data_IF_583920191063
#
_entry.id   IF_583920191063
#
_cell.length_a   1.000
_cell.length_b   1.000
_cell.length_c   1.000
_cell.angle_alpha   90.00
_cell.angle_beta   90.00
_cell.angle_gamma   90.00
#
_symmetry.space_group_name_H-M   'P 1'
#
loop_
_entity.id
_entity.type
_entity.pdbx_description
1 polymer ?
#
# COMPACT_ATOMS: atom_id res chain seq x y z
N UNK A 1 -18.19 17.03 -14.45
CA UNK A 1 -17.02 17.57 -13.66
C UNK A 1 -16.21 16.31 -13.27
N UNK A 2 -15.34 16.15 -14.75
CA UNK A 2 -14.53 14.97 -15.29
C UNK A 2 -12.97 15.19 -14.01
N UNK A 3 -13.19 14.51 -13.04
CA UNK A 3 -11.79 14.32 -11.98
C UNK A 3 -10.91 13.98 -12.47
N UNK A 4 -9.70 14.98 -12.37
CA UNK A 4 -8.33 14.82 -12.65
C UNK A 4 -7.23 13.13 -12.58
N UNK A 5 -8.28 12.21 -12.13
CA UNK A 5 -7.65 11.35 -11.71
C UNK A 5 -7.89 9.99 -12.81
N UNK A 6 -8.10 10.13 -13.76
CA UNK A 6 -8.58 8.89 -14.72
C UNK A 6 -7.20 8.92 -15.75
N UNK A 7 -6.01 9.68 -16.37
CA UNK A 7 -5.20 9.47 -16.92
C UNK A 7 -4.10 9.98 -17.15
N UNK A 8 -3.14 9.37 -16.50
CA UNK A 8 -1.90 9.65 -15.95
C UNK A 8 -0.50 8.56 -17.19
N UNK A 9 -1.05 8.75 -18.96
CA UNK A 9 0.04 7.67 -19.18
C UNK A 9 1.67 7.86 -18.73
N UNK A 10 1.64 6.65 -18.33
CA UNK A 10 3.43 6.49 -17.42
C UNK A 10 3.92 6.41 -18.22
N UNK A 11 5.42 6.70 -18.60
CA UNK A 11 6.04 6.51 -19.78
C UNK A 11 6.78 4.83 -19.21
N UNK A 12 7.01 4.04 -20.04
CA UNK A 12 7.09 2.91 -19.64
C UNK A 12 8.54 2.60 -20.64
N UNK A 13 9.90 2.20 -20.46
CA UNK A 13 10.83 1.74 -21.40
C UNK A 13 10.23 0.15 -21.64
N UNK A 14 9.98 0.08 -22.63
CA UNK A 14 9.92 -0.97 -23.31
C UNK A 14 11.14 -1.80 -23.41
N UNK A 15 11.55 -2.73 -23.80
CA UNK A 15 12.71 -3.87 -23.48
C UNK A 15 13.29 -3.39 -25.30
N UNK A 16 12.61 -2.97 -25.88
CA UNK A 16 12.76 -3.02 -27.44
C UNK A 16 12.92 -1.36 -27.80
N UNK A 17 13.55 -0.55 -26.74
CA UNK A 17 14.34 0.89 -26.83
C UNK A 17 13.03 1.90 -27.72
N UNK A 18 11.91 1.25 -27.62
CA UNK A 18 10.61 2.57 -27.87
C UNK A 18 10.32 3.01 -26.68
N UNK A 19 9.89 4.15 -26.75
CA UNK A 19 8.99 4.94 -25.97
C UNK A 19 7.57 4.26 -26.02
N UNK A 20 6.85 4.15 -24.95
CA UNK A 20 5.41 3.39 -24.81
C UNK A 20 4.71 4.62 -23.89
N UNK A 21 3.22 4.47 -23.86
CA UNK A 21 2.48 4.69 -22.51
C UNK A 21 1.69 3.80 -22.72
N UNK A 22 1.31 3.08 -21.01
CA UNK A 22 0.29 2.54 -20.50
C UNK A 22 -0.72 3.23 -19.81
N UNK A 23 -2.26 2.74 -20.27
CA UNK A 23 -3.19 3.39 -19.59
C UNK A 23 -2.91 3.25 -17.87
N UNK A 24 -3.43 3.83 -17.06
CA UNK A 24 -3.58 4.16 -15.79
C UNK A 24 -4.65 4.71 -14.93
N UNK A 25 -5.39 4.23 -14.38
CA UNK A 25 -6.16 4.24 -13.29
C UNK A 25 -6.21 4.64 -11.93
N UNK A 26 -6.28 5.42 -11.09
CA UNK A 26 -6.28 5.75 -9.80
C UNK A 26 -7.75 4.86 -9.22
N UNK A 27 -7.05 4.06 -8.23
CA UNK A 27 -8.46 3.99 -7.09
C UNK A 27 -9.36 4.93 -7.02
N UNK A 28 -9.08 6.42 -6.59
CA UNK A 28 -9.79 7.24 -6.73
C UNK A 28 -10.97 7.74 -7.79
N UNK A 29 -10.25 7.75 -9.16
CA UNK A 29 -11.19 7.49 -10.33
C UNK A 29 -11.51 6.71 -10.36
N UNK A 30 -11.43 4.78 -10.01
CA UNK A 30 -11.90 3.89 -10.66
C UNK A 30 -13.36 3.58 -9.29
N UNK A 31 -13.01 4.11 -8.12
CA UNK A 31 -13.68 3.66 -7.36
C UNK A 31 -15.01 4.76 -6.84
N UNK A 32 -14.70 6.11 -7.47
CA UNK A 32 -15.27 7.45 -7.04
C UNK A 32 -15.01 7.83 -5.66
N UNK A 33 -13.97 7.15 -4.95
CA UNK A 33 -13.67 7.43 -3.92
C UNK A 33 -13.09 9.02 -3.55
N UNK A 34 -13.48 10.15 -2.89
CA UNK A 34 -12.80 11.25 -2.36
C UNK A 34 -11.62 11.28 -2.29
N UNK A 35 -10.64 11.82 -2.79
CA UNK A 35 -9.37 11.67 -2.02
C UNK A 35 -9.39 13.07 -0.95
N UNK A 36 -10.09 13.80 -0.82
CA UNK A 36 -10.29 15.34 0.08
C UNK A 36 -10.63 14.61 1.51
N UNK A 37 -11.44 13.16 1.35
CA UNK A 37 -11.35 12.85 2.89
C UNK A 37 -11.15 11.25 2.78
N UNK A 38 -10.88 10.89 3.74
CA UNK A 38 -10.50 9.15 4.38
C UNK A 38 -11.71 8.98 3.90
N UNK A 39 -12.07 8.65 2.38
CA UNK A 39 -12.82 7.22 1.78
C UNK A 39 -12.48 6.31 1.55
N UNK A 40 -11.52 5.49 1.30
CA UNK A 40 -11.11 4.69 1.04
C UNK A 40 -10.83 3.38 2.17
N UNK A 41 -10.81 2.20 2.36
CA UNK A 41 -10.72 0.87 2.72
C UNK A 41 -9.66 0.04 2.23
N UNK A 42 -9.01 -0.46 2.66
CA UNK A 42 -7.59 -1.80 2.27
C UNK A 42 -8.69 -2.85 1.66
N UNK A 43 -9.99 -2.70 2.66
CA UNK A 43 -11.00 -3.64 2.14
C UNK A 43 -11.65 -3.98 0.53
N UNK A 44 -11.80 -2.70 0.42
CA UNK A 44 -12.18 -2.38 -0.84
C UNK A 44 -11.28 -2.00 -1.96
N UNK A 45 -10.27 -1.69 -1.92
CA UNK A 45 -8.93 -1.25 -2.19
C UNK A 45 -8.60 -3.27 -3.07
N UNK A 46 -8.34 -3.68 -2.42
CA UNK A 46 -8.34 -5.40 -2.44
C UNK A 46 -9.04 -5.80 -3.34
N UNK A 47 -10.53 -5.74 -3.19
CA UNK A 47 -11.42 -6.64 -3.62
C UNK A 47 -11.74 -5.96 -4.84
N UNK A 48 -11.45 -4.68 -5.11
CA UNK A 48 -11.03 -3.76 -6.58
C UNK A 48 -9.93 -4.91 -7.30
N UNK A 49 -9.31 -4.57 -6.51
CA UNK A 49 -7.82 -5.45 -7.16
C UNK A 49 -7.85 -6.70 -7.49
N UNK A 50 -9.01 -7.89 -6.91
CA UNK A 50 -9.12 -9.41 -7.24
C UNK A 50 -9.88 -8.89 -8.10
N UNK A 51 -11.39 -8.11 -8.80
CA UNK A 51 -12.06 -8.12 -9.66
C UNK A 51 -11.56 -7.69 -10.77
N UNK A 52 -10.57 -6.42 -10.88
CA UNK A 52 -10.00 -6.28 -11.93
C UNK A 52 -8.43 -7.35 -12.60
N UNK A 53 -7.79 -7.73 -11.35
CA UNK A 53 -6.57 -8.38 -11.96
C UNK A 53 -7.53 -9.74 -12.27
N UNK A 54 -7.91 -10.38 -11.49
CA UNK A 54 -8.25 -11.94 -11.41
C UNK A 54 -7.14 -12.83 -11.39
N UNK A 55 -6.72 -12.94 -10.10
CA UNK A 55 -6.09 -13.10 -9.81
C UNK A 55 -5.62 -12.53 -7.91
N UNK A 56 -5.64 -13.96 -6.92
CA UNK A 56 -5.56 -13.67 -5.68
C UNK A 56 -4.04 -12.95 -5.56
N UNK A 57 -2.74 -13.83 -5.94
CA UNK A 57 -1.75 -12.98 -6.22
C UNK A 57 -1.88 -11.08 -5.54
N UNK A 58 -2.22 -10.87 -6.27
CA UNK A 58 -2.69 -9.50 -6.17
C UNK A 58 -3.49 -9.11 -5.24
N UNK A 59 -4.18 -9.62 -5.02
CA UNK A 59 -5.07 -9.07 -3.45
C UNK A 59 -3.95 -9.20 -2.28
N UNK A 60 -3.25 -10.44 -2.22
CA UNK A 60 -2.39 -10.38 -1.61
C UNK A 60 -1.09 -9.27 -1.52
N UNK A 61 -0.58 -8.99 -2.82
CA UNK A 61 0.61 -7.82 -2.26
C UNK A 61 -0.32 -6.39 -2.24
N UNK A 62 -1.63 -6.19 -2.20
CA UNK A 62 -2.23 -5.10 -1.60
C UNK A 62 -2.31 -5.05 -0.15
N UNK A 63 -2.76 -6.22 0.43
CA UNK A 63 -2.41 -6.65 1.65
C UNK A 63 -0.61 -6.55 2.37
N UNK A 64 -0.09 -6.73 1.23
CA UNK A 64 1.66 -6.32 2.11
C UNK A 64 1.80 -5.16 1.87
N UNK A 65 1.55 -4.17 0.54
CA UNK A 65 1.57 -2.84 0.95
C UNK A 65 0.86 -2.31 2.07
N UNK A 66 -0.54 -3.30 2.45
CA UNK A 66 -1.08 -1.97 3.39
C UNK A 66 -0.10 -2.10 4.95
N UNK A 67 0.12 -3.42 5.14
CA UNK A 67 1.08 -4.12 6.24
C UNK A 67 2.43 -3.02 5.97
N UNK A 68 3.02 -2.65 4.56
CA UNK A 68 4.28 -1.65 4.77
C UNK A 68 3.89 -0.45 5.47
N UNK A 69 2.64 0.03 4.55
CA UNK A 69 2.04 1.60 4.68
C UNK A 69 2.19 1.85 6.49
N UNK A 70 1.69 0.48 7.30
CA UNK A 70 1.03 0.26 8.87
C UNK A 70 2.79 0.76 9.53
N UNK A 71 3.59 -0.59 8.87
CA UNK A 71 4.71 0.00 9.84
C UNK A 71 5.44 0.32 9.44
N UNK A 72 5.10 1.14 8.10
CA UNK A 72 6.63 2.66 8.09
C UNK A 72 5.77 4.69 8.41
N UNK A 73 4.21 3.94 8.66
CA UNK A 73 3.77 5.27 9.38
C UNK A 73 3.59 6.20 7.82
N UNK A 74 3.27 5.34 6.87
CA UNK A 74 2.55 6.44 5.83
C UNK A 74 0.91 6.12 5.75
N UNK A 75 0.68 7.59 6.45
CA UNK A 75 -0.84 7.79 6.86
C UNK A 75 -1.45 8.72 5.53
N UNK A 76 -0.76 8.91 4.72
CA UNK A 76 -1.15 10.09 3.47
C UNK A 76 -0.92 8.72 2.29
N UNK A 77 -1.84 7.70 2.28
CA UNK A 77 -2.00 6.69 1.93
C UNK A 77 -3.66 7.00 1.21
N UNK A 78 -3.71 8.31 0.57
CA UNK A 78 -5.32 8.09 0.20
C UNK A 78 -5.24 7.41 -1.28
N UNK A 79 -6.65 7.87 -1.37
CA UNK A 79 -7.01 6.97 -2.96
C UNK A 79 -6.39 7.29 -3.95
N UNK A 80 -5.71 8.30 -3.92
CA UNK A 80 -4.92 8.83 -5.51
C UNK A 80 -3.38 7.73 -5.79
N UNK A 81 -2.59 7.57 -4.27
CA UNK A 81 -1.85 6.94 -4.17
C UNK A 81 -1.67 5.26 -4.70
N UNK A 82 -3.09 4.78 -4.74
CA UNK A 82 -2.91 3.21 -5.39
C UNK A 82 -3.79 3.44 -6.93
N UNK A 83 -3.16 2.57 -7.50
CA UNK A 83 -3.32 2.74 -8.94
C UNK A 83 -3.37 1.44 -10.03
N UNK A 84 -3.78 1.37 -10.98
CA UNK A 84 -3.68 0.24 -11.75
C UNK A 84 -2.97 0.34 -13.29
N UNK A 85 -2.54 -0.26 -13.87
CA UNK A 85 -2.04 -0.21 -15.22
C UNK A 85 -2.64 -1.35 -16.21
N UNK A 86 -3.31 -0.68 -17.53
CA UNK A 86 -4.08 -1.92 -18.46
C UNK A 86 -3.07 -1.89 -19.51
N UNK A 87 -2.26 -3.05 -19.74
CA UNK A 87 -1.65 -3.53 -20.78
C UNK A 87 -2.30 -3.96 -22.17
N UNK A 88 -0.94 -3.54 -23.44
CA UNK A 88 -2.00 -3.96 -24.58
C UNK A 88 -2.73 -4.95 -25.19
N UNK A 89 -2.94 -6.05 -24.03
CA UNK A 89 -3.54 -7.46 -23.69
C UNK A 89 -4.78 -7.22 -23.45
N UNK A 90 -5.25 -6.06 -22.77
CA UNK A 90 -6.33 -5.80 -22.18
C UNK A 90 -6.20 -6.07 -20.52
N UNK A 91 -5.49 -6.47 -19.98
CA UNK A 91 -5.09 -7.44 -18.83
C UNK A 91 -4.46 -6.08 -17.43
N UNK A 92 -5.63 -5.76 -16.94
CA UNK A 92 -4.94 -5.29 -15.65
C UNK A 92 -3.98 -5.67 -14.54
N UNK A 93 -3.36 -4.87 -13.83
CA UNK A 93 -2.50 -4.96 -12.68
C UNK A 93 -2.34 -4.21 -12.07
N UNK A 94 -2.01 -4.36 -10.37
CA UNK A 94 -1.65 -3.20 -9.66
C UNK A 94 -0.15 -2.17 -10.46
N UNK A 95 -0.42 -0.74 -10.23
CA UNK A 95 0.41 -0.44 -10.94
C UNK A 95 1.75 -0.39 -9.58
N UNK A 96 2.90 0.39 -9.94
CA UNK A 96 4.41 -0.20 -9.30
C UNK A 96 3.73 0.75 -7.61
N UNK A 97 3.86 0.37 -6.34
CA UNK A 97 4.34 0.90 -5.52
C UNK A 97 5.08 2.65 -5.53
N UNK A 98 4.36 3.81 -5.52
CA UNK A 98 4.52 5.38 -5.42
C UNK A 98 3.72 6.45 -4.19
N UNK A 99 4.78 6.97 -4.63
CA UNK A 99 4.26 8.11 -3.46
C UNK A 99 4.04 7.54 -1.94
N UNK A 100 5.30 6.96 -1.58
CA UNK A 100 5.57 6.21 -0.44
C UNK A 100 6.34 7.11 0.46
N UNK A 101 5.50 7.56 1.46
CA UNK A 101 6.42 8.84 2.23
C UNK A 101 6.67 8.22 4.13
N UNK A 102 7.10 8.53 4.84
CA UNK A 102 7.10 8.34 6.13
C UNK A 102 6.28 9.99 6.39
N UNK A 103 5.13 9.86 6.57
CA UNK A 103 3.89 10.84 6.90
C UNK A 103 3.09 10.72 8.08
N UNK A 104 3.50 11.19 9.20
CA UNK A 104 2.77 10.63 10.22
C UNK A 104 1.37 12.01 10.34
N UNK A 105 0.25 11.73 10.50
CA UNK A 105 -0.84 12.66 10.26
C UNK A 105 -0.96 13.32 11.56
N UNK A 106 -1.32 14.83 11.63
CA UNK A 106 -2.06 15.43 12.46
C UNK A 106 -2.97 14.58 13.56
N UNK A 107 -4.07 13.54 13.55
CA UNK A 107 -4.69 12.74 13.94
C UNK A 107 -4.04 11.39 14.38
N UNK A 108 -3.03 10.92 13.43
CA UNK A 108 -2.24 9.63 13.69
C UNK A 108 -2.99 8.42 12.93
N UNK A 109 -3.86 8.91 12.03
CA UNK A 109 -4.49 8.19 10.98
C UNK A 109 -4.60 7.67 9.83
N UNK A 110 -4.41 7.24 9.32
CA UNK A 110 -4.22 6.65 7.70
C UNK A 110 -5.43 6.98 6.84
N UNK A 111 -5.18 7.80 5.47
CA UNK A 111 -6.21 8.16 4.61
C UNK A 111 -6.92 7.03 3.87
N UNK A 112 -6.16 5.41 4.10
CA UNK A 112 -7.18 4.25 3.94
C UNK A 112 -6.99 3.79 5.07
N UNK A 113 -8.39 3.43 5.61
CA UNK A 113 -8.77 2.69 6.87
C UNK A 113 -8.21 0.81 6.48
N UNK A 114 -8.13 0.29 7.57
CA UNK A 114 -7.89 -1.08 8.02
C UNK A 114 -9.04 -1.41 8.04
N UNK A 115 -10.30 -2.09 7.46
CA UNK A 115 -11.62 -2.47 7.77
C UNK A 115 -12.31 -1.90 8.80
N UNK A 116 -12.37 -0.28 8.43
CA UNK A 116 -12.92 0.49 9.36
C UNK A 116 -12.15 1.25 10.36
N UNK A 117 -10.98 0.92 10.38
CA UNK A 117 -10.04 1.33 11.28
C UNK A 117 -8.75 2.63 10.91
N UNK A 118 -9.28 4.08 10.69
CA UNK A 118 -8.03 4.54 10.63
C UNK A 118 -6.45 4.53 11.03
N UNK A 119 -6.78 4.11 12.35
CA UNK A 119 -5.48 3.71 13.09
C UNK A 119 -5.67 2.44 14.09
N UNK A 120 -4.48 1.94 14.34
CA UNK A 120 -4.18 0.62 15.55
C UNK A 120 -4.93 -0.31 15.09
N UNK A 121 -5.06 -0.85 14.02
CA UNK A 121 -6.33 -1.89 13.51
C UNK A 121 -5.67 -3.07 14.46
N UNK A 122 -6.80 -3.62 15.40
CA UNK A 122 -7.19 -4.91 15.81
C UNK A 122 -6.65 -6.18 15.42
N UNK A 123 -6.37 -7.08 15.52
CA UNK A 123 -5.85 -8.46 15.28
C UNK A 123 -7.20 -8.34 13.72
N UNK A 124 -8.57 -8.94 14.90
CA UNK A 124 -9.34 -9.34 13.82
C UNK A 124 -9.83 -8.41 12.23
N UNK A 125 -9.12 -7.00 12.57
CA UNK A 125 -9.03 -6.15 11.26
C UNK A 125 -7.80 -6.87 10.02
N UNK A 126 -6.70 -7.00 10.21
CA UNK A 126 -5.65 -7.74 9.99
C UNK A 126 -6.34 -9.01 9.71
N UNK A 127 -6.82 -9.75 9.90
CA UNK A 127 -7.20 -11.27 9.24
C UNK A 127 -8.13 -11.45 8.48
N UNK A 128 -9.29 -9.93 8.57
CA UNK A 128 -10.25 -9.89 7.34
C UNK A 128 -10.42 -9.16 6.28
N UNK A 129 -9.05 -8.62 6.56
CA UNK A 129 -8.06 -7.61 5.44
C UNK A 129 -7.34 -9.32 4.37
N UNK A 130 -6.97 -10.08 5.05
CA UNK A 130 -6.40 -11.28 5.02
C UNK A 130 -7.00 -12.19 4.21
N UNK A 131 -8.40 -12.59 4.66
CA UNK A 131 -8.78 -13.20 3.72
C UNK A 131 -9.28 -12.84 2.79
N UNK A 132 -10.08 -11.47 2.76
CA UNK A 132 -10.24 -10.44 1.53
C UNK A 132 -9.32 -11.04 0.48
N UNK A 133 -8.08 -10.74 0.67
CA UNK A 133 -6.36 -10.87 -0.25
C UNK A 133 -6.71 -12.27 -0.77
N UNK A 134 -7.28 -12.94 -0.34
CA UNK A 134 -7.32 -14.40 -0.81
C UNK A 134 -6.33 -15.46 -0.08
N UNK A 135 -5.87 -15.24 1.01
CA UNK A 135 -5.00 -16.34 1.98
C UNK A 135 -5.87 -17.39 2.68
N UNK A 136 -5.59 -18.38 2.07
CA UNK A 136 -6.55 -19.81 2.63
C UNK A 136 -6.36 -20.07 3.84
N UNK A 137 -5.41 -19.87 4.71
CA UNK A 137 -4.37 -19.88 6.06
C UNK A 137 -3.89 -18.81 6.77
N UNK A 138 -4.57 -18.37 7.48
CA UNK A 138 -3.97 -17.06 8.48
C UNK A 138 -2.13 -17.25 8.65
N UNK A 139 -1.88 -18.40 8.92
CA UNK A 139 -0.20 -18.45 9.24
C UNK A 139 0.67 -18.28 7.22
N UNK A 140 -0.31 -18.39 6.66
CA UNK A 140 0.42 -17.48 5.12
C UNK A 140 0.62 -15.93 5.79
N UNK A 141 -0.64 -15.71 5.32
CA UNK A 141 -0.83 -14.29 6.21
C UNK A 141 0.50 -13.61 7.12
N UNK A 142 0.06 -14.20 7.97
CA UNK A 142 1.30 -14.21 9.24
C UNK A 142 2.94 -13.98 8.72
N UNK A 143 3.19 -15.35 7.78
CA UNK A 143 4.58 -15.03 7.13
C UNK A 143 4.73 -13.67 6.91
N UNK A 144 3.73 -13.53 5.30
CA UNK A 144 3.96 -12.47 4.87
C UNK A 144 3.91 -10.73 6.06
N UNK A 145 3.17 -10.81 6.78
CA UNK A 145 3.67 -9.91 7.79
C UNK A 145 5.37 -10.00 8.36
N UNK A 146 5.48 -11.19 8.37
CA UNK A 146 6.75 -11.01 9.50
C UNK A 146 8.00 -10.41 7.73
N UNK A 147 7.90 -11.00 7.12
CA UNK A 147 8.40 -10.88 5.99
C UNK A 147 8.59 -9.08 5.63
N UNK A 148 7.56 -8.68 5.56
CA UNK A 148 7.32 -7.04 5.54
C UNK A 148 8.09 -6.31 6.97
N UNK A 149 7.52 -7.32 7.94
CA UNK A 149 8.57 -6.18 9.14
C UNK A 149 10.10 -6.30 8.79
N UNK A 150 10.46 -7.59 8.86
CA UNK A 150 11.81 -7.73 8.12
C UNK A 150 12.70 -6.96 7.28
N UNK A 151 11.64 -6.87 6.15
CA UNK A 151 12.02 -5.82 5.59
C UNK A 151 12.46 -4.16 5.42
N UNK A 152 11.47 -3.45 6.24
CA UNK A 152 10.99 -2.67 7.21
C UNK A 152 12.65 -2.64 8.13
N UNK A 153 12.62 -3.35 8.86
CA UNK A 153 13.92 -3.52 9.83
C UNK A 153 15.44 -3.49 9.75
N UNK A 154 15.18 -3.02 7.86
CA UNK A 154 16.80 -2.43 7.42
C UNK A 154 16.87 -1.31 6.97
N UNK A 155 15.78 -0.79 7.29
CA UNK A 155 15.62 0.77 6.89
C UNK A 155 16.83 1.66 7.40
N UNK A 156 17.40 1.40 8.54
CA UNK A 156 18.55 2.03 9.64
C UNK A 156 19.60 1.84 8.70
N UNK A 157 19.88 0.97 8.39
CA UNK A 157 21.27 0.47 7.93
C UNK A 157 20.92 1.11 6.31
N UNK A 158 20.02 0.65 5.12
CA UNK A 158 20.07 1.19 3.54
C UNK A 158 20.00 2.73 3.75
N UNK A 159 19.06 3.75 4.81
CA UNK A 159 18.99 5.14 4.94
C UNK A 159 20.41 5.51 5.21
N UNK A 160 21.28 4.77 6.03
CA UNK A 160 22.69 5.19 6.61
C UNK A 160 23.55 5.39 5.21
N UNK A 161 23.40 4.42 4.70
CA UNK A 161 24.30 4.30 3.13
C UNK A 161 24.23 4.77 2.29
N UNK A 162 22.69 5.53 2.15
CA UNK A 162 22.15 6.87 1.51
C UNK A 162 22.36 7.78 1.82
N UNK A 163 23.57 8.46 2.90
CA UNK A 163 23.81 9.25 3.51
C UNK A 163 22.45 10.13 4.39
N UNK A 164 21.22 9.28 4.50
CA UNK A 164 20.39 10.29 5.43
C UNK A 164 20.49 10.79 6.98
N UNK A 165 20.26 11.79 6.77
CA UNK A 165 20.69 12.68 7.87
C UNK A 165 20.59 11.48 9.37
N UNK A 166 21.47 11.86 10.25
CA UNK A 166 21.01 10.90 11.39
C UNK A 166 19.59 10.92 12.50
N UNK A 167 19.72 12.62 12.38
CA UNK A 167 18.18 12.93 12.77
C UNK A 167 16.61 12.68 12.38
N UNK A 168 16.76 12.29 10.72
CA UNK A 168 15.59 11.94 10.18
C UNK A 168 15.41 10.22 10.46
N UNK A 169 16.63 9.70 10.51
CA UNK A 169 16.66 7.94 10.43
C UNK A 169 16.32 7.60 12.05
N UNK A 170 16.68 8.21 12.65
CA UNK A 170 16.47 8.05 14.53
C UNK A 170 15.21 7.95 14.40
N UNK A 171 14.24 9.16 13.96
CA UNK A 171 12.66 9.47 13.91
C UNK A 171 11.88 8.20 14.03
N UNK A 172 12.40 8.25 12.43
CA UNK A 172 11.58 6.91 11.36
C UNK A 172 11.77 5.61 12.07
N UNK A 173 12.86 5.40 12.52
CA UNK A 173 13.14 4.04 13.71
C UNK A 173 12.93 3.80 14.61
N UNK A 174 12.39 4.77 15.39
CA UNK A 174 11.87 4.67 16.40
C UNK A 174 10.50 4.46 16.07
N UNK A 175 9.87 4.81 14.94
CA UNK A 175 8.76 4.77 15.14
C UNK A 175 7.90 3.65 14.25
N UNK A 176 8.51 2.79 13.25
CA UNK A 176 9.00 1.89 12.95
C UNK A 176 8.77 0.49 13.86
N UNK A 177 10.31 0.50 15.56
CA UNK A 177 10.07 -0.22 15.91
C UNK A 177 8.91 -0.24 16.84
N UNK A 178 8.11 1.28 17.15
CA UNK A 178 7.52 0.87 18.02
C UNK A 178 5.99 0.40 17.31
N UNK A 179 5.47 0.82 16.61
CA UNK A 179 4.73 0.05 15.50
C UNK A 179 4.60 -1.93 15.18
N UNK A 180 5.99 -2.22 14.52
CA UNK A 180 6.62 -3.63 14.48
C UNK A 180 6.25 -4.34 15.95
N UNK A 181 6.84 -3.86 17.00
CA UNK A 181 6.22 -4.15 18.48
C UNK A 181 4.84 -4.57 18.93
N UNK A 182 4.31 -3.02 18.37
CA UNK A 182 2.79 -2.92 18.63
C UNK A 182 1.35 -4.64 17.90
N UNK A 183 2.46 -4.29 16.61
CA UNK A 183 2.00 -5.30 15.68
C UNK A 183 1.92 -7.16 15.77
N UNK A 184 3.57 -6.97 16.38
CA UNK A 184 4.11 -8.57 16.64
C UNK A 184 3.24 -8.75 17.84
N UNK A 185 2.59 -7.90 18.92
CA UNK A 185 2.20 -8.20 20.05
C UNK A 185 0.98 -8.88 19.63
N UNK A 186 0.02 -9.12 18.63
CA UNK A 186 -1.26 -9.55 18.38
C UNK A 186 -1.18 -10.75 17.25
N UNK A 187 0.07 -10.66 16.97
CA UNK A 187 0.55 -12.07 16.16
C UNK A 187 0.98 -13.48 16.82
#
# INVERSE_FOLDING_TARGET
>A
MLSVCAKLSRYVKNSASTSGRQHFHSACGLLDADFRTPSLDYDDLIKATKILCKSPAYGQLQFKRAIFNLLTCNQDDHSKNWGFLLNDNGAWHPAPFYDIIFNPSAFNEHATAYAGYGKEPPLKALQKLANSAGYTRWSQAKHDILEVAEVVDEFNAIAKELDIQQQTRRLISQHIERLREALLKHL
#
